data_IF_871110068512
#
_entry.id   IF_871110068512
#
_cell.length_a   1.000
_cell.length_b   1.000
_cell.length_c   1.000
_cell.angle_alpha   90.00
_cell.angle_beta   90.00
_cell.angle_gamma   90.00
#
_symmetry.space_group_name_H-M   'P 1'
#
loop_
_entity.id
_entity.type
_entity.pdbx_description
1 polymer ?
#
# COMPACT_ATOMS: atom_id res chain seq x y z
N UNK A 1 18.61 18.31 -18.86
CA UNK A 1 18.27 17.07 -18.41
C UNK A 1 16.56 16.96 -18.89
N UNK A 2 15.69 16.86 -19.50
CA UNK A 2 14.46 17.13 -19.77
C UNK A 2 13.55 16.42 -18.46
N UNK A 3 13.08 17.38 -17.67
CA UNK A 3 12.14 16.85 -16.34
C UNK A 3 10.87 15.05 -17.44
N UNK A 4 10.65 15.52 -18.36
CA UNK A 4 9.66 14.53 -18.95
C UNK A 4 10.61 13.01 -19.50
N UNK A 5 12.25 13.07 -18.93
CA UNK A 5 13.22 11.73 -18.75
C UNK A 5 12.54 10.85 -17.56
N UNK A 6 12.12 11.52 -16.43
CA UNK A 6 11.88 10.08 -15.19
C UNK A 6 10.56 9.39 -15.61
N UNK A 7 10.61 8.42 -14.46
CA UNK A 7 9.48 7.54 -14.57
C UNK A 7 8.04 8.69 -14.01
N UNK A 8 7.18 8.11 -14.92
CA UNK A 8 6.09 8.87 -14.30
C UNK A 8 5.65 8.52 -12.47
N UNK A 9 6.42 7.45 -12.13
CA UNK A 9 6.14 7.07 -10.87
C UNK A 9 7.00 8.58 -9.77
N UNK A 10 7.82 8.61 -10.42
CA UNK A 10 9.09 10.09 -9.68
C UNK A 10 8.07 11.58 -9.49
N UNK A 11 7.63 11.23 -10.65
CA UNK A 11 7.34 12.92 -11.17
C UNK A 11 5.98 13.05 -10.54
N UNK A 12 5.07 12.29 -10.17
CA UNK A 12 4.06 12.86 -9.20
C UNK A 12 4.49 13.17 -8.02
N UNK A 13 5.71 13.44 -7.56
CA UNK A 13 6.18 14.04 -6.57
C UNK A 13 7.49 15.23 -6.76
N UNK A 14 7.31 15.46 -8.08
CA UNK A 14 8.03 16.71 -8.06
C UNK A 14 7.13 18.07 -7.99
N UNK A 15 8.14 19.03 -7.46
CA UNK A 15 7.38 20.25 -6.52
C UNK A 15 6.41 20.86 -7.53
N UNK A 16 7.72 21.03 -9.03
CA UNK A 16 7.28 21.43 -10.36
C UNK A 16 6.14 21.29 -10.71
N UNK A 17 6.20 20.10 -10.91
CA UNK A 17 4.43 19.51 -11.79
C UNK A 17 3.34 19.51 -10.84
N UNK A 18 3.90 19.71 -9.68
CA UNK A 18 2.60 19.41 -8.24
C UNK A 18 2.75 20.43 -7.27
N UNK A 19 2.36 21.91 -7.56
CA UNK A 19 2.68 22.80 -6.15
C UNK A 19 1.73 22.91 -5.37
N UNK A 20 0.91 21.68 -5.39
CA UNK A 20 -0.15 21.90 -4.42
C UNK A 20 0.15 20.94 -2.95
N UNK A 21 -0.35 21.03 -2.04
CA UNK A 21 0.24 19.89 -0.93
C UNK A 21 -0.48 18.48 -0.78
N UNK A 22 0.54 17.59 -0.47
CA UNK A 22 0.11 16.41 -0.50
C UNK A 22 -1.22 16.22 0.04
N UNK A 23 -1.93 15.06 -0.44
CA UNK A 23 -2.98 14.82 -0.79
C UNK A 23 -3.90 14.84 0.83
N UNK A 24 -3.09 14.09 1.29
CA UNK A 24 -3.01 13.29 2.81
C UNK A 24 -2.31 14.44 3.89
N UNK A 25 -1.43 15.05 3.69
CA UNK A 25 -0.67 15.81 4.81
C UNK A 25 -2.31 16.58 5.66
N UNK A 26 -1.79 16.84 6.76
CA UNK A 26 -3.08 17.06 8.15
C UNK A 26 -4.05 16.34 8.03
N UNK A 27 -4.02 15.31 7.50
CA UNK A 27 -5.43 14.85 7.50
C UNK A 27 -4.75 12.77 8.03
N UNK A 28 -3.66 12.30 7.52
CA UNK A 28 -2.67 11.32 7.68
C UNK A 28 -1.39 11.19 8.77
N UNK A 29 -0.91 12.09 8.27
CA UNK A 29 0.07 12.54 8.82
C UNK A 29 0.22 14.50 8.96
N UNK A 30 1.03 14.79 9.66
CA UNK A 30 1.02 16.04 10.62
C UNK A 30 2.52 16.69 9.62
N UNK A 31 2.80 18.13 9.19
CA UNK A 31 4.26 18.71 9.38
C UNK A 31 5.38 18.10 9.98
N UNK A 32 5.21 17.82 10.96
CA UNK A 32 6.35 16.92 12.10
C UNK A 32 6.58 15.51 10.85
N UNK A 33 5.92 14.77 10.38
CA UNK A 33 5.74 13.23 9.68
C UNK A 33 4.96 12.07 10.84
N UNK A 34 4.51 13.05 12.17
CA UNK A 34 3.48 12.31 12.94
C UNK A 34 2.37 11.79 11.94
N UNK A 35 2.52 10.34 12.06
CA UNK A 35 0.73 9.40 12.02
C UNK A 35 -0.31 10.15 12.81
N UNK A 36 -1.37 10.90 11.75
CA UNK A 36 -2.49 11.20 12.68
C UNK A 36 -3.78 9.96 13.19
N UNK A 37 -4.54 9.96 13.78
CA UNK A 37 -5.49 9.27 14.08
C UNK A 37 -6.93 9.08 12.81
N UNK A 38 -6.59 7.93 11.80
CA UNK A 38 -7.37 7.68 10.88
C UNK A 38 -8.04 6.24 10.70
N UNK A 39 -8.65 5.72 10.96
CA UNK A 39 -9.18 4.91 11.98
C UNK A 39 -9.96 4.09 10.73
N UNK A 40 -9.52 2.73 10.40
CA UNK A 40 -10.37 2.33 9.17
C UNK A 40 -10.38 0.88 9.56
N UNK A 41 -10.27 -0.54 8.35
CA UNK A 41 -10.73 -1.52 8.22
C UNK A 41 -9.71 -1.60 6.52
N UNK A 42 -9.05 -2.87 6.42
CA UNK A 42 -8.33 -2.83 4.92
C UNK A 42 -8.01 -4.54 5.21
N UNK A 43 -8.11 -5.22 3.63
CA UNK A 43 -7.21 -6.49 3.41
C UNK A 43 -5.92 -6.80 3.25
N UNK A 44 -4.96 -7.12 4.26
CA UNK A 44 -3.41 -6.78 3.73
C UNK A 44 -3.14 -7.85 3.16
N UNK A 45 -1.92 -8.07 2.85
CA UNK A 45 -0.46 -9.21 3.02
C UNK A 45 0.96 -8.56 4.00
N UNK A 46 0.89 -9.07 5.10
CA UNK A 46 1.89 -8.50 5.66
C UNK A 46 3.79 -9.08 5.64
N UNK A 47 4.16 -8.39 5.29
CA UNK A 47 6.03 -8.99 5.19
C UNK A 47 6.40 -9.58 6.07
N UNK A 48 6.58 -11.04 6.05
CA UNK A 48 6.65 -11.94 6.84
C UNK A 48 7.87 -11.38 7.69
N UNK A 49 7.67 -11.15 9.48
CA UNK A 49 8.77 -10.93 9.79
C UNK A 49 10.25 -12.22 10.09
N UNK A 50 11.35 -11.70 9.93
CA UNK A 50 12.57 -12.40 10.09
C UNK A 50 13.13 -12.94 8.61
N UNK A 51 11.69 -12.78 7.50
CA UNK A 51 12.40 -13.45 5.96
C UNK A 51 13.57 -12.87 5.61
N UNK A 52 13.91 -13.72 4.54
CA UNK A 52 14.71 -12.83 3.49
C UNK A 52 14.18 -11.60 2.52
N UNK A 53 12.64 -11.70 2.45
CA UNK A 53 11.87 -10.35 2.16
C UNK A 53 11.93 -9.21 3.04
N UNK A 54 11.59 -9.66 4.26
CA UNK A 54 11.77 -8.11 4.95
C UNK A 54 13.53 -7.76 5.07
N UNK A 55 14.17 -8.72 5.20
CA UNK A 55 15.54 -7.78 5.34
C UNK A 55 15.84 -7.39 3.93
N UNK A 56 15.70 -7.61 2.78
CA UNK A 56 15.60 -6.96 1.70
C UNK A 56 14.75 -5.47 1.46
N UNK A 57 13.90 -5.70 1.87
CA UNK A 57 12.76 -4.69 1.59
C UNK A 57 13.45 -3.64 2.88
N UNK A 58 13.40 -4.09 4.13
CA UNK A 58 14.29 -3.19 4.91
C UNK A 58 15.48 -2.34 4.57
N UNK A 59 16.56 -3.25 3.76
CA UNK A 59 17.78 -2.81 2.94
C UNK A 59 17.44 -1.97 1.90
N UNK A 60 16.10 -2.15 0.66
CA UNK A 60 15.66 -1.14 0.19
C UNK A 60 15.17 0.57 0.83
N UNK A 61 14.67 0.37 2.16
CA UNK A 61 13.89 1.38 3.03
C UNK A 61 15.07 2.26 3.31
N UNK A 62 16.35 1.40 3.53
CA UNK A 62 17.44 2.35 4.22
C UNK A 62 18.33 3.17 3.04
N UNK A 63 18.07 2.68 1.79
CA UNK A 63 18.25 3.92 0.88
C UNK A 63 18.15 4.99 0.74
N UNK A 64 16.02 4.85 0.73
CA UNK A 64 15.39 5.84 0.92
C UNK A 64 15.85 6.94 2.26
N UNK A 65 16.44 6.14 2.88
CA UNK A 65 16.48 6.67 4.16
C UNK A 65 17.57 7.91 4.09
N UNK A 66 18.73 7.11 3.46
CA UNK A 66 20.12 7.98 2.73
C UNK A 66 20.14 8.72 2.00
N UNK A 67 19.14 8.92 1.24
CA UNK A 67 18.72 10.03 0.77
C UNK A 67 18.71 11.72 1.16
N UNK A 68 19.40 12.77 0.82
CA UNK A 68 19.01 14.00 1.49
C UNK A 68 18.17 14.77 1.63
N UNK A 69 17.32 14.24 0.98
CA UNK A 69 15.18 14.84 1.23
C UNK A 69 14.53 13.53 2.24
N UNK A 70 15.65 12.65 2.56
CA UNK A 70 14.19 11.77 3.75
C UNK A 70 13.61 12.57 4.41
N UNK A 71 14.25 13.85 5.12
CA UNK A 71 13.23 14.53 5.90
C UNK A 71 11.89 15.07 5.16
N UNK A 72 11.53 15.22 3.86
CA UNK A 72 10.55 15.42 3.45
C UNK A 72 9.64 14.05 3.06
N UNK A 73 9.92 13.12 4.14
CA UNK A 73 8.93 11.71 3.82
C UNK A 73 8.87 11.45 5.18
N UNK A 74 7.87 11.24 5.71
CA UNK A 74 7.48 10.16 6.80
C UNK A 74 7.67 8.99 6.56
N UNK A 75 8.16 7.89 7.81
CA UNK A 75 8.41 6.31 7.20
C UNK A 75 7.03 5.14 8.25
N UNK A 76 6.78 4.97 7.69
CA UNK A 76 5.54 3.68 7.96
C UNK A 76 6.65 3.12 9.21
N UNK A 77 6.45 2.39 10.20
CA UNK A 77 7.06 0.95 10.83
C UNK A 77 7.14 -0.08 10.21
N UNK A 78 8.38 -0.75 10.22
CA UNK A 78 8.94 -1.73 9.67
C UNK A 78 7.89 -2.96 9.63
N UNK A 79 7.22 -2.76 10.97
CA UNK A 79 6.21 -3.91 10.87
C UNK A 79 4.68 -3.89 10.63
N UNK A 80 4.47 -2.59 10.39
CA UNK A 80 3.22 -2.11 9.31
C UNK A 80 3.58 -2.43 7.79
N UNK A 81 4.88 -3.05 7.36
CA UNK A 81 5.11 -3.31 5.98
C UNK A 81 4.13 -4.44 5.31
N UNK A 82 3.39 -3.80 4.34
CA UNK A 82 2.15 -4.52 3.78
C UNK A 82 2.10 -4.62 2.41
N UNK A 83 1.49 -5.11 1.66
CA UNK A 83 0.48 -5.02 0.25
C UNK A 83 -0.47 -4.94 0.57
N UNK A 84 -1.59 -4.01 0.24
CA UNK A 84 -2.92 -3.75 0.33
C UNK A 84 -3.68 -4.76 -0.46
N UNK A 85 -4.35 -6.04 -0.51
CA UNK A 85 -5.31 -6.55 -1.65
C UNK A 85 -6.35 -5.76 -1.58
N UNK A 86 -7.02 -5.31 -1.03
CA UNK A 86 -8.15 -4.17 -0.82
C UNK A 86 -8.66 -4.14 0.18
N UNK A 87 -8.79 -2.67 -0.37
CA UNK A 87 -9.52 -1.24 0.77
C UNK A 87 -10.30 -2.14 1.24
N UNK A 88 -10.53 -1.58 2.68
CA UNK A 88 -11.36 -1.38 3.28
C UNK A 88 -11.93 0.01 3.81
N UNK A 89 -13.14 0.49 4.67
CA UNK A 89 -13.58 1.66 4.92
C UNK A 89 -12.59 2.75 5.82
N UNK A 90 -12.27 3.83 5.46
CA UNK A 90 -11.48 4.73 6.49
C UNK A 90 -12.24 6.17 6.49
N UNK A 91 -11.95 6.40 7.49
CA UNK A 91 -12.75 7.99 8.26
C UNK A 91 -12.62 9.05 7.37
N UNK A 92 -11.64 9.41 6.87
CA UNK A 92 -11.56 10.16 5.97
C UNK A 92 -12.37 10.44 4.90
N UNK A 93 -12.77 9.30 4.45
CA UNK A 93 -13.11 8.62 2.95
C UNK A 93 -14.96 8.03 3.18
N UNK A 94 -15.65 8.71 3.92
CA UNK A 94 -16.75 8.16 4.23
C UNK A 94 -18.04 8.62 2.68
N UNK A 95 -17.37 8.43 1.44
CA UNK A 95 -18.49 8.62 0.48
C UNK A 95 -18.38 7.32 -0.34
N UNK A 96 -19.55 7.15 -1.25
CA UNK A 96 -19.59 6.00 -2.56
C UNK A 96 -19.07 6.73 -3.49
N UNK A 97 -18.39 6.00 -4.25
CA UNK A 97 -17.95 4.33 -4.13
C UNK A 97 -17.55 3.42 -3.16
N UNK A 98 -16.61 4.11 -2.37
CA UNK A 98 -15.48 3.48 -0.88
C UNK A 98 -16.14 3.50 0.18
N UNK A 99 -17.77 3.54 -0.30
CA UNK A 99 -18.58 2.55 1.32
C UNK A 99 -19.54 1.98 0.43
N UNK A 100 -19.67 0.67 1.40
CA UNK A 100 -20.68 -0.25 1.18
C UNK A 100 -22.18 -0.11 0.86
N UNK A 101 -22.63 0.17 -0.29
CA UNK A 101 -23.91 0.69 -0.97
C UNK A 101 -24.75 0.29 0.25
N UNK A 102 -25.13 -0.27 0.32
CA UNK A 102 -26.30 -0.74 1.68
C UNK A 102 -25.97 -0.42 3.33
N UNK A 103 -25.11 1.00 3.56
CA UNK A 103 -24.60 0.84 4.98
C UNK A 103 -24.33 2.25 5.04
N UNK A 104 -25.03 3.33 6.00
CA UNK A 104 -25.09 4.54 6.14
C UNK A 104 -23.70 4.80 6.09
N UNK A 105 -23.37 6.44 5.63
CA UNK A 105 -22.06 6.92 5.58
C UNK A 105 -21.68 7.00 6.49
N UNK A 106 -22.73 7.71 7.77
CA UNK A 106 -22.32 7.81 9.07
C UNK A 106 -21.96 6.85 10.13
N UNK A 107 -22.54 5.59 9.70
CA UNK A 107 -21.57 4.10 10.53
C UNK A 107 -20.59 4.37 11.34
N UNK A 108 -20.34 3.86 12.46
CA UNK A 108 -19.04 4.17 12.68
C UNK A 108 -17.74 3.19 12.46
N UNK A 109 -16.83 3.20 12.45
CA UNK A 109 -15.77 2.64 12.29
C UNK A 109 -15.46 1.46 12.82
N UNK A 110 -15.93 1.11 14.26
CA UNK A 110 -16.28 0.02 14.55
C UNK A 110 -17.29 -0.87 14.52
N UNK A 111 -18.50 -0.27 13.93
CA UNK A 111 -19.34 -1.10 13.46
C UNK A 111 -19.16 -1.67 12.10
N UNK A 112 -18.67 -0.85 11.53
CA UNK A 112 -18.43 -1.09 9.72
C UNK A 112 -16.98 -2.52 9.86
N UNK A 113 -16.48 -2.47 10.82
CA UNK A 113 -15.64 -3.05 10.74
C UNK A 113 -16.34 -4.89 11.48
N UNK A 114 -17.30 -4.44 12.05
CA UNK A 114 -17.82 -5.46 12.98
C UNK A 114 -18.72 -6.22 11.78
N UNK A 115 -19.64 -5.35 10.74
CA UNK A 115 -20.44 -5.95 9.96
C UNK A 115 -19.65 -6.33 8.84
N UNK A 116 -17.79 -5.97 8.55
CA UNK A 116 -17.58 -6.32 7.33
C UNK A 116 -17.01 -7.62 7.61
N UNK A 117 -16.57 -8.11 8.97
CA UNK A 117 -16.01 -9.03 9.60
C UNK A 117 -16.70 -9.98 9.76
N UNK A 118 -18.05 -10.09 9.76
CA UNK A 118 -19.27 -10.86 9.70
C UNK A 118 -19.62 -11.54 8.47
N UNK A 119 -19.43 -10.54 7.56
CA UNK A 119 -19.64 -10.79 6.00
C UNK A 119 -18.39 -11.83 5.66
N UNK A 120 -17.14 -11.98 6.15
CA UNK A 120 -15.87 -12.10 5.68
C UNK A 120 -15.99 -13.38 5.94
N UNK A 121 -16.71 -14.04 7.49
CA UNK A 121 -16.58 -15.29 7.42
C UNK A 121 -17.51 -16.32 6.55
N UNK A 122 -18.37 -16.28 5.95
CA UNK A 122 -18.59 -16.25 4.68
C UNK A 122 -18.07 -16.96 3.46
N UNK A 123 -16.60 -15.69 3.35
CA UNK A 123 -15.53 -15.57 2.57
C UNK A 123 -14.99 -16.91 2.59
N UNK A 124 -14.90 -17.62 1.44
CA UNK A 124 -14.15 -19.16 0.90
C UNK A 124 -12.73 -18.39 0.54
N UNK A 125 -11.32 -19.03 0.93
CA UNK A 125 -10.41 -18.79 0.55
C UNK A 125 -10.03 -19.26 -1.08
N UNK A 126 -9.42 -18.24 -1.73
CA UNK A 126 -9.22 -18.37 -3.04
C UNK A 126 -7.69 -19.04 -3.05
N UNK A 127 -7.46 -19.48 -4.62
CA UNK A 127 -5.71 -20.19 -4.72
C UNK A 127 -5.07 -18.75 -4.06
N UNK A 128 -3.64 -19.41 -3.32
CA UNK A 128 -2.55 -18.55 -3.21
C UNK A 128 -2.01 -18.05 -4.57
N UNK A 129 -1.07 -16.60 -4.67
CA UNK A 129 -1.06 -15.62 -5.54
C UNK A 129 1.05 -15.40 -4.79
N UNK A 130 1.26 -15.35 -6.09
CA UNK A 130 2.96 -14.95 -5.48
C UNK A 130 3.11 -13.48 -6.38
N UNK A 131 3.73 -12.23 -5.38
CA UNK A 131 4.01 -11.47 -5.84
C UNK A 131 5.50 -10.98 -6.18
N UNK A 132 6.12 -10.08 -7.08
CA UNK A 132 7.19 -10.04 -7.22
C UNK A 132 7.18 -7.93 -7.68
N UNK A 133 8.25 -7.31 -7.43
CA UNK A 133 8.59 -6.28 -7.38
C UNK A 133 8.45 -6.08 -8.52
N UNK A 134 7.93 -4.98 -9.32
CA UNK A 134 8.22 -4.61 -11.01
C UNK A 134 8.48 -3.17 -10.51
N UNK A 135 8.63 -2.39 -9.72
CA UNK A 135 9.25 -1.09 -10.14
C UNK A 135 9.73 -0.12 -8.50
N UNK A 136 10.75 0.44 -8.28
CA UNK A 136 10.20 1.39 -6.85
C UNK A 136 9.54 2.90 -7.21
N UNK A 137 8.87 3.17 -6.48
CA UNK A 137 8.35 4.54 -6.81
C UNK A 137 8.98 5.57 -4.89
N UNK A 138 9.01 6.81 -4.85
CA UNK A 138 9.27 7.84 -4.01
C UNK A 138 8.68 7.35 -2.64
N UNK A 139 7.39 6.59 -2.70
CA UNK A 139 6.18 6.38 -1.35
C UNK A 139 6.59 4.55 -0.79
N UNK A 140 7.70 3.89 -1.96
CA UNK A 140 8.00 2.65 -1.57
C UNK A 140 8.10 1.68 -2.78
N UNK A 141 7.88 0.48 -2.84
CA UNK A 141 7.74 -0.12 -3.97
C UNK A 141 6.36 -0.68 -4.64
N UNK A 142 6.51 -0.72 -6.29
CA UNK A 142 5.35 -1.31 -6.96
C UNK A 142 5.58 -2.69 -6.77
N UNK A 143 4.66 -3.49 -7.13
CA UNK A 143 4.30 -5.14 -6.67
C UNK A 143 3.71 -5.58 -8.07
N UNK A 144 3.40 -6.68 -8.35
CA UNK A 144 2.03 -7.11 -9.32
C UNK A 144 2.78 -8.95 -9.19
N UNK A 145 1.17 -9.84 -9.62
CA UNK A 145 1.67 -10.54 -9.63
C UNK A 145 2.26 -11.51 -10.50
N UNK A 146 3.17 -11.99 -9.67
CA UNK A 146 4.48 -12.59 -10.77
C UNK A 146 4.55 -13.33 -11.65
N UNK A 147 3.88 -13.64 -11.98
CA UNK A 147 3.47 -14.40 -13.31
C UNK A 147 1.36 -14.15 -13.70
N UNK A 148 1.16 -14.44 -14.78
CA UNK A 148 -0.31 -14.15 -15.49
C UNK A 148 -1.30 -14.89 -14.73
N UNK A 149 -0.79 -16.05 -14.25
CA UNK A 149 -1.62 -16.81 -13.30
C UNK A 149 -1.69 -16.38 -12.22
N UNK A 150 -0.90 -15.55 -11.66
CA UNK A 150 -0.97 -14.83 -10.22
C UNK A 150 -1.66 -13.58 -10.40
N UNK A 151 -1.87 -12.65 -11.12
CA UNK A 151 -2.10 -11.57 -11.60
C UNK A 151 -3.96 -11.99 -12.06
N UNK A 152 -4.09 -13.24 -12.62
CA UNK A 152 -5.66 -13.33 -12.71
C UNK A 152 -6.28 -14.06 -11.22
N UNK A 153 -5.16 -14.86 -10.05
CA UNK A 153 -6.02 -15.18 -9.11
C UNK A 153 -5.92 -13.77 -8.36
N UNK A 154 -5.02 -12.82 -7.94
CA UNK A 154 -5.02 -11.62 -7.58
C UNK A 154 -6.32 -10.92 -7.53
N UNK A 155 -6.77 -10.51 -8.91
CA UNK A 155 -8.33 -10.09 -9.87
C UNK A 155 -9.40 -10.90 -9.09
N UNK A 156 -9.55 -12.21 -9.24
CA UNK A 156 -10.83 -13.06 -8.57
C UNK A 156 -11.08 -12.57 -7.51
N UNK A 157 -9.62 -12.74 -6.21
CA UNK A 157 -9.79 -12.23 -4.66
C UNK A 157 -10.49 -10.76 -4.95
N UNK A 158 -10.22 -10.05 -5.05
CA UNK A 158 -10.24 -8.73 -5.33
C UNK A 158 -11.91 -8.55 -6.26
N UNK A 159 -11.94 -9.55 -6.42
CA UNK A 159 -13.72 -9.27 -7.39
C UNK A 159 -14.56 -9.67 -6.34
N UNK A 160 -14.05 -11.27 -5.60
CA UNK A 160 -15.02 -11.70 -4.87
C UNK A 160 -15.09 -10.82 -4.06
N UNK A 161 -14.31 -9.88 -3.36
CA UNK A 161 -14.05 -9.05 -2.19
C UNK A 161 -15.08 -8.21 -2.55
N UNK A 162 -15.03 -7.60 -3.46
CA UNK A 162 -16.00 -6.39 -3.63
C UNK A 162 -17.13 -6.96 -4.25
N UNK A 163 -17.71 -7.83 -4.27
CA UNK A 163 -19.01 -8.68 -4.60
C UNK A 163 -19.56 -8.92 -3.05
N UNK A 164 -19.12 -9.41 -2.27
CA UNK A 164 -19.37 -9.86 -1.13
C UNK A 164 -19.43 -8.80 -0.36
N UNK A 165 -18.43 -7.18 -0.53
CA UNK A 165 -18.47 -6.22 0.90
C UNK A 165 -19.31 -4.90 -0.01
N UNK A 166 -20.11 -5.37 -1.10
CA UNK A 166 -20.77 -4.22 -1.72
C UNK A 166 -20.63 -2.75 -2.34
N UNK A 167 -19.30 -3.29 -2.57
CA UNK A 167 -18.82 -1.67 -3.49
C UNK A 167 -16.93 -2.24 -3.85
N UNK A 168 -17.10 -1.19 -4.80
CA UNK A 168 -15.78 -1.28 -5.92
C UNK A 168 -15.48 0.44 -5.78
N UNK A 169 -13.82 0.64 -5.94
CA UNK A 169 -13.73 1.97 -5.96
C UNK A 169 -13.39 2.35 -7.73
N UNK A 170 -13.11 3.34 -8.31
CA UNK A 170 -12.99 3.72 -9.40
C UNK A 170 -11.52 3.23 -10.43
N UNK A 171 -10.72 2.93 -9.58
CA UNK A 171 -9.31 1.84 -10.16
C UNK A 171 -9.47 0.65 -9.92
N UNK A 172 -10.67 -0.57 -9.31
CA UNK A 172 -10.83 -1.31 -8.68
C UNK A 172 -9.85 -2.42 -10.13
N UNK A 173 -10.03 -2.06 -11.35
CA UNK A 173 -9.53 -3.39 -12.19
C UNK A 173 -7.96 -2.56 -12.72
N UNK A 174 -7.51 -2.07 -12.16
CA UNK A 174 -6.10 -1.57 -12.34
C UNK A 174 -5.31 -0.85 -11.25
N UNK A 175 -5.92 -1.08 -10.03
CA UNK A 175 -5.44 -1.01 -8.63
C UNK A 175 -3.92 -1.00 -8.67
N UNK A 176 -2.90 -0.47 -8.93
CA UNK A 176 -1.18 -0.27 -8.71
C UNK A 176 -0.55 -1.40 -7.04
N UNK A 177 -1.11 -1.93 -7.26
CA UNK A 177 -0.15 -2.73 -5.94
C UNK A 177 1.18 -2.24 -5.73
N UNK A 178 0.96 -2.36 -4.22
CA UNK A 178 1.82 -1.78 -3.92
C UNK A 178 2.48 -1.88 -2.39
N UNK A 179 4.06 -1.87 -1.88
CA UNK A 179 4.36 -2.11 -0.21
C UNK A 179 4.61 -0.13 0.06
N UNK A 180 3.98 0.12 1.13
CA UNK A 180 4.35 1.26 0.89
C UNK A 180 5.33 1.64 2.52
N UNK A 181 6.53 2.56 1.62
CA UNK A 181 8.12 2.58 2.83
C UNK A 181 7.26 3.63 3.43
N UNK A 182 7.04 5.33 2.78
CA UNK A 182 6.26 6.48 3.04
C UNK A 182 5.77 7.07 2.41
N UNK A 183 5.54 8.42 3.59
CA UNK A 183 4.59 9.32 2.48
C UNK A 183 4.68 10.88 2.61
N UNK A 184 4.97 11.48 1.23
CA UNK A 184 5.84 12.44 0.94
C UNK A 184 4.94 14.04 1.90
N UNK A 185 5.99 14.60 2.76
CA UNK A 185 5.46 15.95 3.68
C UNK A 185 5.73 17.31 2.52
N UNK A 186 6.71 17.12 1.99
CA UNK A 186 7.28 17.89 0.75
C UNK A 186 7.58 17.10 -0.88
N UNK A 187 7.50 18.07 -1.87
CA UNK A 187 7.58 17.51 -3.25
C UNK A 187 8.99 17.62 -2.96
N UNK A 188 9.91 16.52 -3.47
CA UNK A 188 10.82 17.11 -4.71
C UNK A 188 11.39 18.04 -5.26
N UNK A 189 12.44 18.96 -5.30
CA UNK A 189 12.36 19.87 -6.05
C UNK A 189 13.37 19.05 -7.43
N UNK A 190 13.61 19.76 -8.44
CA UNK A 190 13.73 18.97 -9.73
C UNK A 190 15.15 18.43 -9.99
N UNK A 191 16.21 19.28 -8.94
CA UNK A 191 17.17 18.97 -8.97
C UNK A 191 17.55 17.96 -8.11
N UNK A 192 16.66 17.10 -7.64
CA UNK A 192 16.76 16.03 -6.82
C UNK A 192 16.54 14.74 -7.36
N UNK A 193 15.63 15.28 -8.84
CA UNK A 193 14.96 14.08 -9.36
C UNK A 193 15.89 12.91 -9.93
N UNK A 194 16.94 13.56 -10.60
CA UNK A 194 18.30 12.76 -11.04
C UNK A 194 18.76 11.64 -10.39
N UNK A 195 18.88 12.16 -9.17
CA UNK A 195 19.50 11.33 -7.89
C UNK A 195 18.58 10.44 -7.78
N UNK A 196 17.58 10.45 -7.11
CA UNK A 196 16.22 9.46 -7.05
C UNK A 196 15.54 8.65 -7.74
N UNK A 197 16.01 9.01 -9.35
CA UNK A 197 15.37 8.08 -10.53
C UNK A 197 16.58 7.13 -10.33
N UNK A 198 17.52 7.32 -10.28
CA UNK A 198 18.55 6.24 -10.20
C UNK A 198 18.86 5.61 -8.95
N UNK A 199 18.40 5.81 -7.73
CA UNK A 199 18.50 5.39 -6.47
C UNK A 199 16.91 4.44 -6.53
N UNK A 200 16.24 4.46 -7.00
CA UNK A 200 14.90 3.97 -7.89
C UNK A 200 15.04 2.74 -8.29
N UNK A 201 15.30 2.76 -9.68
CA UNK A 201 15.81 2.19 -10.41
C UNK A 201 17.24 0.71 -9.43
N UNK A 202 18.23 1.23 -9.27
CA UNK A 202 18.90 0.40 -8.15
C UNK A 202 17.98 -0.49 -6.97
N UNK A 203 16.86 0.43 -6.78
CA UNK A 203 16.26 -0.22 -5.52
C UNK A 203 15.49 -1.39 -6.06
N UNK A 204 14.57 -1.10 -6.95
CA UNK A 204 14.01 -1.95 -7.57
C UNK A 204 14.60 -3.45 -7.93
N UNK A 205 16.15 -2.84 -9.24
CA UNK A 205 16.97 -4.16 -9.37
C UNK A 205 17.28 -5.07 -8.09
N UNK A 206 18.08 -4.44 -7.12
CA UNK A 206 18.22 -4.99 -5.73
C UNK A 206 17.55 -6.20 -5.53
N UNK A 207 16.07 -5.73 -5.05
CA UNK A 207 14.94 -6.47 -4.87
C UNK A 207 14.76 -7.61 -5.40
N UNK A 208 14.70 -7.59 -6.38
CA UNK A 208 14.19 -8.43 -7.49
C UNK A 208 15.54 -9.82 -7.87
N UNK A 209 16.57 -9.16 -8.03
CA UNK A 209 17.49 -10.00 -7.53
C UNK A 209 17.97 -10.85 -6.16
N UNK A 210 17.38 -9.86 -4.93
CA UNK A 210 17.62 -10.95 -3.70
C UNK A 210 16.25 -11.71 -3.54
N UNK A 211 15.36 -11.46 -3.71
CA UNK A 211 13.88 -12.13 -3.18
C UNK A 211 13.16 -12.16 -4.84
N UNK A 212 13.37 -12.53 -5.70
CA UNK A 212 12.66 -12.96 -7.54
C UNK A 212 10.75 -13.21 -6.71
N UNK A 213 10.23 -13.30 -5.74
CA UNK A 213 9.35 -12.95 -5.09
C UNK A 213 9.23 -12.98 -3.67
N UNK A 214 8.62 -11.91 -3.45
CA UNK A 214 8.04 -11.26 -2.25
C UNK A 214 7.33 -12.36 -1.14
N UNK A 215 7.44 -12.31 -0.16
CA UNK A 215 7.28 -13.50 0.95
C UNK A 215 6.11 -12.98 1.56
N UNK A 216 5.01 -13.19 1.72
CA UNK A 216 4.03 -12.35 2.20
C UNK A 216 3.15 -13.16 2.96
N UNK A 217 2.27 -12.83 4.08
CA UNK A 217 1.66 -13.33 4.75
C UNK A 217 0.10 -13.63 4.30
N UNK A 218 -0.42 -14.84 4.86
CA UNK A 218 -1.71 -14.91 3.78
C UNK A 218 -2.74 -13.49 3.76
N UNK A 219 -3.75 -13.07 2.76
CA UNK A 219 -4.20 -11.75 3.20
C UNK A 219 -5.08 -12.02 4.34
N UNK A 220 -5.39 -10.69 5.14
CA UNK A 220 -5.65 -10.32 6.49
C UNK A 220 -6.50 -9.60 6.57
N UNK A 221 -7.97 -9.83 7.29
CA UNK A 221 -8.71 -8.62 7.57
C UNK A 221 -8.09 -8.09 8.62
N UNK A 222 -8.01 -6.41 8.60
CA UNK A 222 -7.20 -5.96 9.56
C UNK A 222 -7.83 -4.62 10.00
N UNK A 223 -7.91 -4.26 11.28
CA UNK A 223 -8.70 -2.67 11.94
C UNK A 223 -6.71 -2.17 12.06
N UNK A 224 -7.57 -0.80 11.88
CA UNK A 224 -6.17 0.21 12.15
C UNK A 224 -6.44 1.50 12.78
N UNK A 225 -5.84 2.31 13.54
CA UNK A 225 -6.27 3.67 13.86
C UNK A 225 -5.25 4.62 13.18
N UNK A 226 -4.24 4.51 13.08
CA UNK A 226 -3.03 4.97 11.83
C UNK A 226 -2.49 4.59 11.04
N UNK A 227 -1.23 4.71 10.62
CA UNK A 227 -0.70 4.24 9.70
C UNK A 227 0.83 3.27 10.32
N UNK A 228 0.37 3.42 11.44
CA UNK A 228 1.66 2.39 12.48
C UNK A 228 1.43 0.86 12.70
N UNK A 229 -0.19 0.16 12.86
CA UNK A 229 -0.15 -0.60 13.40
C UNK A 229 -1.54 -0.87 12.06
N UNK A 230 -1.33 -2.75 11.73
CA UNK A 230 -3.00 -3.36 11.45
C UNK A 230 -3.02 -4.33 12.14
N UNK A 231 -4.46 -4.53 12.69
CA UNK A 231 -4.23 -5.29 14.16
C UNK A 231 -4.95 -6.79 13.05
N UNK A 232 -4.42 -7.67 12.56
CA UNK A 232 -5.20 -9.19 12.11
C UNK A 232 -6.22 -9.42 13.13
N UNK A 233 -7.22 -9.19 12.23
CA UNK A 233 -8.75 -9.75 13.35
C UNK A 233 -9.43 -11.44 12.32
N UNK A 234 -9.28 -11.31 11.02
CA UNK A 234 -9.25 -12.91 10.52
C UNK A 234 -8.63 -12.78 9.46
N UNK A 235 -7.66 -14.21 9.38
CA UNK A 235 -6.84 -14.62 8.16
C UNK A 235 -7.15 -15.25 7.64
N UNK A 236 -7.31 -15.44 6.16
CA UNK A 236 -7.83 -16.46 5.14
C UNK A 236 -6.53 -17.15 4.50
N UNK A 237 -6.48 -18.21 5.40
CA UNK A 237 -5.68 -19.55 5.45
C UNK A 237 -5.77 -20.50 4.03
N UNK A 238 -4.62 -20.62 3.15
CA UNK A 238 -4.72 -21.37 2.67
C UNK A 238 -5.21 -22.83 3.00
N UNK A 239 -5.60 -23.59 2.75
CA UNK A 239 -5.57 -25.57 3.08
C UNK A 239 -4.52 -25.66 2.26
N UNK A 240 -3.87 -26.65 3.51
CA UNK A 240 -2.50 -27.53 3.44
C UNK A 240 -3.39 -28.66 2.42
#
# INVERSE_FOLDING_TARGET
MSIDAFSPELLKYSKSRHPEPPVHLGTRYDLSGNFQYEPGNTIVCHVVEGSETQRAVVAAREKFLAMPEASQFTFTPISSLHMTLFQGIIEYRRTRPYWPADIALDAPVDEMTEIMGERLKAFSTHDPFKVAVTRARPSGLLVDGATETDRKVMREWRNALADLLGYRHPDHDVYPFHITFAYVIERLVDEALPRWQAMLDQVAADVRAAVPVIELRPPAFCSFDDMNHFEELLVFEFQK
#
